data_IF_043109037716
#
_entry.id   IF_043109037716
#
_cell.length_a   1.000
_cell.length_b   1.000
_cell.length_c   1.000
_cell.angle_alpha   90.00
_cell.angle_beta   90.00
_cell.angle_gamma   90.00
#
_symmetry.space_group_name_H-M   'P 1'
#
loop_
_entity.id
_entity.type
_entity.pdbx_description
1 polymer ?
#
# COMPACT_ATOMS: atom_id res chain seq x y z
N UNK A 1 25.37 -15.63 -24.87
CA UNK A 1 24.50 -15.13 -24.24
C UNK A 1 24.72 -14.59 -22.76
N UNK A 2 25.54 -14.99 -21.97
CA UNK A 2 25.82 -15.08 -20.50
C UNK A 2 26.63 -13.34 -20.49
N UNK A 3 27.17 -13.26 -21.43
CA UNK A 3 28.09 -11.83 -21.28
C UNK A 3 28.02 -10.64 -21.46
N UNK A 4 26.76 -10.76 -22.13
CA UNK A 4 25.75 -9.25 -22.35
C UNK A 4 24.62 -9.20 -21.61
N UNK A 5 24.59 -10.00 -20.40
CA UNK A 5 23.53 -9.74 -19.42
C UNK A 5 24.37 -9.59 -18.10
N UNK A 6 25.46 -9.49 -18.28
CA UNK A 6 26.96 -8.96 -17.24
C UNK A 6 26.83 -7.79 -17.14
N UNK A 7 27.21 -7.64 -18.74
CA UNK A 7 27.24 -5.75 -19.03
C UNK A 7 26.17 -4.75 -18.56
N UNK A 8 25.11 -5.65 -19.17
CA UNK A 8 24.05 -5.00 -18.93
C UNK A 8 23.78 -4.45 -17.18
N UNK A 9 24.02 -5.52 -16.70
CA UNK A 9 24.12 -5.28 -15.46
C UNK A 9 24.78 -4.72 -14.98
N UNK A 10 26.13 -4.64 -14.86
CA UNK A 10 27.23 -3.26 -14.41
C UNK A 10 27.14 -2.27 -14.83
N UNK A 11 26.68 -1.95 -16.14
CA UNK A 11 26.04 -0.40 -16.69
C UNK A 11 24.62 0.23 -16.11
N UNK A 12 23.58 -1.14 -15.42
CA UNK A 12 22.70 -0.45 -14.70
C UNK A 12 22.81 -0.49 -13.43
N UNK A 13 23.92 -1.16 -12.61
CA UNK A 13 24.74 -0.44 -11.47
C UNK A 13 25.51 0.99 -11.79
N UNK A 14 26.14 1.23 -12.42
CA UNK A 14 26.78 2.19 -12.60
C UNK A 14 25.93 3.44 -12.89
N UNK A 15 25.24 3.28 -13.89
CA UNK A 15 23.97 4.44 -13.79
C UNK A 15 22.84 4.42 -12.68
N UNK A 16 22.38 3.70 -11.69
CA UNK A 16 21.92 3.57 -10.19
C UNK A 16 22.83 4.66 -9.70
N UNK A 17 24.02 4.37 -9.41
CA UNK A 17 25.11 4.97 -8.61
C UNK A 17 25.47 6.24 -9.28
N UNK A 18 25.76 6.89 -10.49
CA UNK A 18 26.01 8.17 -10.83
C UNK A 18 24.42 9.02 -11.01
N UNK A 19 23.27 8.61 -11.40
CA UNK A 19 22.29 9.10 -11.62
C UNK A 19 20.97 8.53 -10.93
N UNK A 20 21.35 8.40 -9.82
CA UNK A 20 19.93 7.67 -8.82
C UNK A 20 18.69 8.31 -8.74
N UNK A 21 18.41 9.77 -9.10
CA UNK A 21 17.19 10.37 -9.37
C UNK A 21 16.81 9.94 -10.70
N UNK A 22 17.50 10.33 -11.84
CA UNK A 22 17.32 9.86 -13.32
C UNK A 22 16.75 8.14 -13.17
N UNK A 23 17.53 7.23 -12.66
CA UNK A 23 17.26 5.91 -13.08
C UNK A 23 16.21 5.20 -12.49
N UNK A 24 15.46 5.90 -11.07
CA UNK A 24 14.62 5.68 -10.36
C UNK A 24 13.32 6.13 -11.58
N UNK A 25 13.21 7.45 -11.77
CA UNK A 25 12.45 7.78 -12.68
C UNK A 25 12.36 6.97 -13.87
N UNK A 26 13.43 6.39 -14.64
CA UNK A 26 12.64 5.85 -15.89
C UNK A 26 12.49 3.92 -15.27
N UNK A 27 13.01 3.86 -14.48
CA UNK A 27 12.09 2.56 -13.62
C UNK A 27 10.63 2.99 -13.17
N UNK A 28 10.63 3.44 -12.78
CA UNK A 28 8.79 3.69 -12.10
C UNK A 28 8.04 4.24 -13.58
N UNK A 29 9.12 4.51 -14.79
CA UNK A 29 8.26 5.19 -16.02
C UNK A 29 8.00 3.32 -16.69
N UNK A 30 9.06 2.88 -16.82
CA UNK A 30 8.97 1.87 -17.45
C UNK A 30 7.97 0.31 -16.69
N UNK A 31 8.32 0.63 -14.99
CA UNK A 31 7.04 -0.32 -14.51
C UNK A 31 5.78 0.21 -14.97
N UNK A 32 4.88 1.64 -14.88
CA UNK A 32 3.95 2.27 -15.12
C UNK A 32 3.32 1.35 -16.79
N UNK A 33 4.72 1.73 -17.70
CA UNK A 33 4.25 1.08 -19.12
C UNK A 33 4.05 -0.41 -19.31
N UNK A 34 4.90 -1.11 -18.36
CA UNK A 34 4.54 -2.83 -18.12
C UNK A 34 2.68 -2.83 -17.50
N UNK A 35 2.40 -2.30 -16.29
CA UNK A 35 1.30 -2.47 -15.99
C UNK A 35 0.33 -1.77 -16.94
N UNK A 36 0.28 -0.66 -17.58
CA UNK A 36 -0.87 -0.12 -18.60
C UNK A 36 -0.80 -1.51 -19.73
N UNK A 37 0.56 -2.00 -19.96
CA UNK A 37 0.80 -3.23 -21.20
C UNK A 37 -0.43 -4.11 -21.04
N UNK A 38 0.14 -4.60 -19.07
CA UNK A 38 -0.44 -6.02 -18.89
C UNK A 38 -2.12 -5.88 -18.38
N UNK A 39 -2.09 -5.20 -17.61
CA UNK A 39 -4.01 -4.73 -17.21
C UNK A 39 -4.67 -3.90 -17.97
N UNK A 40 -4.34 -2.74 -18.96
CA UNK A 40 -5.04 -2.29 -19.24
C UNK A 40 -5.89 -2.65 -20.21
N UNK A 41 -5.75 -3.42 -21.32
CA UNK A 41 -6.88 -3.87 -21.98
C UNK A 41 -7.98 -5.10 -21.40
N UNK A 42 -7.90 -5.45 -20.39
CA UNK A 42 -8.76 -5.97 -19.97
C UNK A 42 -9.60 -5.06 -18.39
N UNK A 43 -9.41 -4.04 -18.11
CA UNK A 43 -9.62 -3.26 -17.18
C UNK A 43 -10.08 -2.01 -18.35
N UNK A 44 -10.33 -1.91 -19.07
CA UNK A 44 -10.92 -0.95 -20.22
C UNK A 44 -12.43 -1.80 -20.89
N UNK A 45 -11.79 -2.81 -20.97
CA UNK A 45 -13.40 -4.16 -21.45
C UNK A 45 -14.36 -3.70 -20.11
N UNK A 46 -13.81 -3.83 -18.88
CA UNK A 46 -14.79 -4.24 -17.77
C UNK A 46 -14.93 -3.00 -16.98
N UNK A 47 -14.35 -1.60 -16.52
CA UNK A 47 -14.97 -0.50 -16.50
C UNK A 47 -16.33 -0.11 -16.61
N UNK A 48 -16.36 -0.28 -17.99
CA UNK A 48 -18.18 0.09 -18.25
C UNK A 48 -19.11 -0.63 -17.74
N UNK A 49 -18.54 -1.66 -17.58
CA UNK A 49 -19.50 -2.96 -16.92
C UNK A 49 -19.88 -2.82 -15.60
N UNK A 50 -19.09 -1.89 -14.91
CA UNK A 50 -19.09 -1.45 -13.10
C UNK A 50 -19.79 -0.53 -13.13
N UNK A 51 -19.31 0.65 -14.07
CA UNK A 51 -19.92 1.91 -13.97
C UNK A 51 -20.37 2.85 -15.04
N UNK A 52 -20.20 2.42 -15.80
CA UNK A 52 -20.88 2.96 -16.96
C UNK A 52 -19.93 3.88 -17.33
N UNK A 53 -20.75 4.80 -17.74
CA UNK A 53 -20.21 6.15 -17.76
C UNK A 53 -19.77 6.74 -16.50
N UNK A 54 -20.26 7.01 -15.40
CA UNK A 54 -20.25 7.23 -13.81
C UNK A 54 -18.73 7.22 -13.25
N UNK A 55 -18.32 8.17 -12.90
CA UNK A 55 -16.85 7.83 -11.74
C UNK A 55 -16.53 6.95 -11.17
N UNK A 56 -16.04 6.30 -11.02
CA UNK A 56 -15.35 5.11 -9.98
C UNK A 56 -15.62 5.55 -8.44
N UNK A 57 -16.31 4.63 -8.06
CA UNK A 57 -16.27 4.73 -6.23
C UNK A 57 -15.82 3.54 -5.74
N UNK A 58 -15.75 3.15 -4.69
CA UNK A 58 -15.17 2.00 -4.12
C UNK A 58 -16.29 1.11 -3.85
N UNK A 59 -16.67 -0.30 -3.84
CA UNK A 59 -18.34 -0.80 -4.06
C UNK A 59 -18.52 -0.93 -3.02
N UNK A 60 -17.21 -1.64 -2.10
CA UNK A 60 -17.52 -2.37 -0.53
C UNK A 60 -15.95 -2.12 0.67
N UNK A 61 -16.04 -2.85 1.57
CA UNK A 61 -15.08 -2.65 3.07
C UNK A 61 -14.96 -1.38 3.52
N UNK A 62 -14.17 -1.00 4.08
CA UNK A 62 -14.16 0.09 5.15
C UNK A 62 -14.10 1.77 4.19
N UNK A 63 -13.83 1.25 3.00
CA UNK A 63 -13.22 3.12 1.89
C UNK A 63 -14.83 3.19 1.30
N UNK A 64 -15.95 2.47 1.27
CA UNK A 64 -17.35 2.24 0.59
C UNK A 64 -17.58 3.57 -0.08
N UNK A 65 -17.78 3.82 -1.00
CA UNK A 65 -18.33 5.38 -1.32
C UNK A 65 -17.44 6.69 -1.77
N UNK A 66 -16.45 6.05 -1.45
CA UNK A 66 -15.31 6.83 -1.57
C UNK A 66 -14.90 7.12 -3.15
N UNK A 67 -14.80 8.36 -3.95
CA UNK A 67 -14.32 8.52 -5.04
C UNK A 67 -12.62 7.72 -5.40
N UNK A 68 -12.53 7.23 -6.10
CA UNK A 68 -11.59 6.92 -6.67
C UNK A 68 -10.57 7.13 -7.72
N UNK A 69 -9.80 7.36 -8.32
CA UNK A 69 -9.07 7.29 -9.89
C UNK A 69 -9.74 6.26 -10.71
N UNK A 70 -9.28 7.15 -12.21
CA UNK A 70 -10.10 6.24 -13.02
C UNK A 70 -8.80 6.31 -14.01
N UNK A 71 -7.80 5.56 -13.67
CA UNK A 71 -6.64 5.27 -14.30
C UNK A 71 -6.31 3.93 -14.13
N UNK A 72 -6.71 3.43 -15.69
CA UNK A 72 -6.46 2.56 -15.91
C UNK A 72 -4.68 1.71 -16.21
N UNK A 73 -4.76 0.62 -15.26
CA UNK A 73 -3.15 0.03 -15.53
C UNK A 73 -1.78 0.97 -15.03
N UNK A 74 -2.73 2.03 -14.19
CA UNK A 74 -1.70 2.57 -13.33
C UNK A 74 -1.55 2.32 -11.99
N UNK A 75 -0.18 1.93 -11.58
CA UNK A 75 0.36 1.08 -10.23
C UNK A 75 -0.51 -0.54 -10.15
N UNK A 76 -0.62 -1.09 -11.13
CA UNK A 76 -0.70 -2.96 -10.92
C UNK A 76 -2.62 -2.45 -11.08
N UNK A 77 -3.06 -3.75 -10.81
CA UNK A 77 -4.37 -4.47 -10.90
C UNK A 77 -5.49 -2.57 -10.16
N UNK A 78 -6.41 -2.25 -10.37
CA UNK A 78 -7.43 -1.23 -10.08
C UNK A 78 -8.44 -2.21 -9.61
N UNK A 79 -8.77 -3.05 -10.36
CA UNK A 79 -10.35 -3.52 -9.71
C UNK A 79 -10.58 -3.73 -8.37
N UNK A 80 -9.66 -4.09 -7.58
CA UNK A 80 -9.73 -4.89 -5.96
C UNK A 80 -10.02 -3.83 -5.36
N UNK A 81 -8.90 -2.54 -5.97
CA UNK A 81 -9.57 -1.12 -4.87
C UNK A 81 -10.68 -0.82 -5.12
N UNK A 82 -11.19 -0.44 -6.47
CA UNK A 82 -12.79 -0.46 -7.00
C UNK A 82 -13.62 -0.98 -6.44
N UNK A 83 -13.96 -2.22 -6.85
CA UNK A 83 -14.38 -3.39 -6.08
C UNK A 83 -14.66 -3.10 -4.18
N UNK A 84 -13.20 -2.79 -4.01
CA UNK A 84 -13.21 -2.63 -2.36
C UNK A 84 -12.77 -4.27 -1.96
N UNK A 85 -11.76 -5.35 -2.54
CA UNK A 85 -11.75 -6.38 -2.49
C UNK A 85 -9.90 -6.05 -1.48
N UNK A 86 -9.23 -5.20 -2.34
CA UNK A 86 -7.84 -4.72 -1.94
C UNK A 86 -7.66 -5.24 -0.25
N UNK A 87 -6.65 -6.24 -0.48
CA UNK A 87 -6.26 -6.51 1.00
C UNK A 87 -7.77 -6.54 1.66
N UNK A 88 -8.35 -7.40 1.62
CA UNK A 88 -9.52 -7.42 2.29
C UNK A 88 -9.67 -8.34 3.88
N UNK A 89 -8.43 -9.11 4.08
CA UNK A 89 -7.57 -9.30 5.24
C UNK A 89 -7.54 -8.88 6.50
N UNK A 90 -7.20 -7.16 5.69
CA UNK A 90 -7.09 -6.29 6.64
C UNK A 90 -8.43 -5.53 7.50
N UNK A 91 -9.36 -5.88 6.28
CA UNK A 91 -10.92 -4.97 7.12
C UNK A 91 -11.15 -5.17 8.40
N UNK A 92 -10.92 -6.34 8.83
CA UNK A 92 -11.52 -6.60 10.51
C UNK A 92 -10.54 -5.82 11.25
N UNK A 93 -9.41 -5.22 10.46
CA UNK A 93 -8.45 -4.21 11.42
C UNK A 93 -8.73 -2.45 11.53
N UNK A 94 -9.19 -2.34 9.65
CA UNK A 94 -9.33 -0.61 9.61
C UNK A 94 -10.80 -0.42 10.04
N UNK A 95 -11.88 -1.91 10.24
CA UNK A 95 -13.05 -1.40 11.00
C UNK A 95 -12.57 -0.72 12.48
N UNK A 96 -12.14 -1.45 12.95
CA UNK A 96 -12.04 -1.51 14.43
C UNK A 96 -11.10 0.05 14.55
N UNK A 97 -10.08 0.49 13.69
CA UNK A 97 -9.60 1.57 13.44
C UNK A 97 -10.37 2.79 13.00
N UNK A 98 -10.86 2.31 12.10
CA UNK A 98 -12.00 3.73 11.93
C UNK A 98 -13.29 4.00 13.17
N UNK A 99 -13.62 2.77 14.36
CA UNK A 99 -14.29 3.41 15.74
C UNK A 99 -12.90 3.57 16.54
N UNK A 100 -11.81 3.81 16.61
CA UNK A 100 -10.82 4.14 17.80
C UNK A 100 -9.65 4.88 16.28
N UNK A 101 -9.98 5.91 16.27
CA UNK A 101 -9.45 6.76 15.08
C UNK A 101 -7.95 7.51 16.33
N UNK A 102 -6.51 7.10 14.74
CA UNK A 102 -5.16 7.35 15.60
C UNK A 102 -5.25 9.26 15.15
N UNK A 103 -4.65 9.63 16.13
CA UNK A 103 -4.30 10.96 16.23
C UNK A 103 -3.40 11.25 14.77
N UNK A 104 -2.79 10.44 14.66
CA UNK A 104 -1.04 10.41 13.51
C UNK A 104 -1.33 9.48 12.75
N UNK A 105 -1.42 9.34 11.43
CA UNK A 105 -1.41 8.39 10.88
C UNK A 105 -0.05 8.22 9.58
N UNK A 106 1.19 7.59 9.72
CA UNK A 106 1.94 7.96 8.99
C UNK A 106 2.20 6.58 7.80
N UNK A 107 1.70 6.94 6.61
CA UNK A 107 1.57 5.58 5.88
C UNK A 107 3.10 5.90 4.60
N UNK A 108 3.81 4.75 4.76
CA UNK A 108 5.52 4.55 4.35
C UNK A 108 4.91 3.74 3.26
N UNK A 109 5.30 4.10 1.82
CA UNK A 109 5.43 3.36 0.60
C UNK A 109 3.75 3.82 0.06
N UNK A 110 3.21 5.17 0.41
CA UNK A 110 1.66 5.31 -0.24
C UNK A 110 0.96 5.24 -1.49
N UNK A 111 1.70 4.49 -1.96
CA UNK A 111 1.91 4.53 -3.69
C UNK A 111 0.61 5.70 -4.08
N UNK A 112 -0.08 5.44 -4.84
CA UNK A 112 -1.25 6.13 -5.29
C UNK A 112 -1.91 6.81 -4.36
N UNK A 113 -1.96 6.11 -2.89
CA UNK A 113 -2.44 6.78 -2.36
C UNK A 113 -3.68 6.06 -1.82
N UNK A 114 -4.00 4.41 -1.61
CA UNK A 114 -5.32 3.86 -0.94
C UNK A 114 -5.49 3.75 0.22
N UNK A 115 -4.49 3.58 1.15
CA UNK A 115 -4.44 4.18 2.90
C UNK A 115 -4.31 5.45 2.80
N UNK A 116 -3.37 5.98 2.55
CA UNK A 116 -3.29 7.87 3.17
C UNK A 116 -4.38 8.28 2.71
N UNK A 117 -4.76 8.36 1.23
CA UNK A 117 -6.30 9.49 1.08
C UNK A 117 -7.41 8.67 1.58
N UNK A 118 -7.63 7.64 1.72
CA UNK A 118 -8.91 7.22 1.84
C UNK A 118 -8.84 6.97 3.02
N UNK A 119 -7.92 6.77 4.26
CA UNK A 119 -8.04 6.67 5.55
C UNK A 119 -8.50 8.60 5.75
N UNK A 120 -7.33 9.27 5.29
CA UNK A 120 -8.03 11.13 5.70
C UNK A 120 -9.00 10.84 5.70
N UNK A 121 -9.56 10.97 4.54
CA UNK A 121 -11.46 11.14 4.22
C UNK A 121 -12.28 10.58 5.09
N UNK A 122 -11.99 9.34 5.49
CA UNK A 122 -12.75 8.69 6.58
C UNK A 122 -12.30 9.22 7.58
N UNK A 123 -10.88 9.71 8.00
CA UNK A 123 -11.00 10.26 9.58
C UNK A 123 -10.19 11.63 9.61
N UNK A 124 -11.43 12.58 9.38
CA UNK A 124 -10.97 14.25 9.05
C UNK A 124 -10.28 14.49 10.47
N UNK A 125 -10.59 13.93 11.30
CA UNK A 125 -9.71 14.42 12.88
C UNK A 125 -8.07 14.04 12.82
N UNK A 126 -8.15 12.94 11.96
CA UNK A 126 -6.27 12.35 12.01
C UNK A 126 -5.28 13.03 10.87
N UNK A 127 -4.32 13.39 11.56
CA UNK A 127 -3.36 13.73 10.64
C UNK A 127 -2.79 12.84 10.01
N UNK A 128 -2.44 12.58 8.46
CA UNK A 128 -2.28 11.74 7.97
C UNK A 128 -0.72 12.31 6.83
N UNK A 129 0.25 11.55 6.63
CA UNK A 129 1.19 11.65 6.35
C UNK A 129 1.64 10.94 5.66
N UNK A 130 1.68 10.54 4.39
CA UNK A 130 2.04 9.83 3.17
C UNK A 130 3.32 10.20 3.05
N UNK A 131 4.04 8.91 2.93
CA UNK A 131 5.63 9.37 1.87
C UNK A 131 5.69 8.54 1.03
N UNK A 132 6.18 8.65 0.28
CA UNK A 132 6.58 8.21 -1.28
C UNK A 132 7.84 8.66 -1.87
N UNK A 133 8.71 8.34 -2.42
CA UNK A 133 10.37 8.89 -2.87
C UNK A 133 9.76 8.97 -4.97
N UNK A 134 8.84 8.22 -5.45
CA UNK A 134 8.05 7.97 -6.54
C UNK A 134 7.49 9.18 -7.41
N UNK A 135 7.97 10.09 -7.73
CA UNK A 135 7.39 11.09 -8.37
C UNK A 135 5.93 11.38 -9.24
N UNK A 136 5.61 9.87 -9.71
CA UNK A 136 4.66 9.45 -10.20
C UNK A 136 3.55 9.20 -9.06
N UNK A 137 3.77 8.57 -7.86
CA UNK A 137 3.19 7.77 -6.76
C UNK A 137 2.99 9.46 -6.28
N UNK A 138 3.25 10.01 -5.71
CA UNK A 138 2.87 11.33 -5.59
C UNK A 138 2.04 12.15 -5.98
N UNK A 139 2.33 12.29 -7.13
CA UNK A 139 1.01 12.76 -8.42
C UNK A 139 0.03 12.07 -8.48
N UNK A 140 -0.58 11.02 -8.61
CA UNK A 140 -1.45 10.49 -8.13
C UNK A 140 -1.95 10.06 -6.79
N UNK A 141 -1.03 10.49 -5.32
CA UNK A 141 -1.65 10.83 -4.68
C UNK A 141 -2.50 12.07 -4.37
N UNK A 142 -1.77 13.23 -4.68
CA UNK A 142 -2.09 14.30 -5.08
C UNK A 142 -3.57 14.69 -5.33
N UNK A 143 -3.65 13.70 -7.19
CA UNK A 143 -5.08 13.49 -7.47
C UNK A 143 -6.40 12.99 -6.48
N UNK A 144 -5.51 11.62 -6.09
CA UNK A 144 -6.76 11.52 -4.90
C UNK A 144 -7.01 12.10 -4.19
N UNK A 145 -6.29 12.47 -3.29
CA UNK A 145 -6.25 13.41 -2.15
C UNK A 145 -7.23 14.49 -3.10
N UNK A 146 -6.99 15.09 -3.82
CA UNK A 146 -8.19 16.26 -4.13
C UNK A 146 -9.45 15.76 -4.84
N UNK A 147 -9.47 14.83 -5.42
CA UNK A 147 -10.83 13.87 -5.71
C UNK A 147 -11.57 13.65 -4.62
N UNK A 148 -11.32 13.04 -3.43
CA UNK A 148 -11.89 13.78 -2.19
C UNK A 148 -11.99 14.30 -1.11
N UNK A 149 -11.36 15.69 -1.64
CA UNK A 149 -11.45 17.18 -0.45
C UNK A 149 -10.76 16.29 0.28
N UNK A 150 -9.32 16.20 0.58
CA UNK A 150 -9.11 15.79 1.59
C UNK A 150 -7.83 16.70 2.11
N UNK A 151 -7.72 17.31 3.32
CA UNK A 151 -7.23 18.56 3.51
C UNK A 151 -5.88 18.18 4.81
N UNK A 152 -5.95 17.27 5.40
CA UNK A 152 -5.86 16.29 6.41
C UNK A 152 -4.32 15.64 6.65
N UNK A 153 -4.09 15.78 4.66
CA UNK A 153 -2.65 14.69 4.51
C UNK A 153 -1.99 15.75 4.21
N UNK A 154 -0.64 15.14 4.43
CA UNK A 154 0.69 15.71 3.89
C UNK A 154 1.44 14.92 3.25
N UNK A 155 2.29 15.22 2.21
CA UNK A 155 2.55 14.40 1.25
C UNK A 155 4.00 14.83 1.14
N UNK A 156 4.88 13.80 1.45
CA UNK A 156 6.26 13.61 1.73
C UNK A 156 7.14 12.68 0.73
N UNK A 157 8.48 12.99 1.09
CA UNK A 157 9.37 11.98 -0.29
C UNK A 157 9.82 11.12 0.94
N UNK A 158 11.14 10.86 1.09
CA UNK A 158 12.05 9.84 2.06
C UNK A 158 11.23 10.30 3.44
N UNK A 159 10.74 8.84 4.18
CA UNK A 159 10.88 8.51 5.22
C UNK A 159 12.35 8.33 6.00
N UNK A 160 12.73 8.86 7.30
CA UNK A 160 13.41 8.97 7.80
C UNK A 160 13.42 8.71 9.14
N UNK A 161 13.82 7.72 10.23
CA UNK A 161 13.59 7.95 11.97
C UNK A 161 13.86 9.01 12.52
N UNK A 162 14.37 9.96 12.53
CA UNK A 162 14.32 11.63 11.94
C UNK A 162 12.68 12.31 11.93
N UNK A 163 12.01 11.82 11.21
CA UNK A 163 10.56 11.73 10.75
C UNK A 163 9.84 11.15 11.21
N UNK A 164 10.23 9.60 11.52
CA UNK A 164 9.12 8.79 12.12
C UNK A 164 9.15 9.38 14.08
N UNK A 165 10.27 9.59 13.99
CA UNK A 165 10.39 10.24 16.01
C UNK A 165 9.58 11.17 15.93
N UNK A 166 9.66 12.56 15.25
CA UNK A 166 8.88 13.86 14.96
C UNK A 166 7.54 13.13 14.94
N UNK A 167 7.05 12.80 14.42
CA UNK A 167 5.47 12.74 13.95
C UNK A 167 4.80 11.61 15.31
N UNK A 168 5.72 10.43 15.21
CA UNK A 168 4.82 9.65 16.13
C UNK A 168 5.20 9.53 17.34
N UNK A 169 6.36 9.97 18.40
CA UNK A 169 6.90 10.52 19.78
C UNK A 169 5.90 11.61 19.94
N UNK A 170 5.35 12.70 19.53
CA UNK A 170 4.19 12.87 20.43
C UNK A 170 2.81 12.33 20.57
N UNK A 171 2.57 11.45 19.18
CA UNK A 171 1.38 10.59 18.88
C UNK A 171 1.32 9.68 19.99
N UNK A 172 2.26 8.82 20.51
CA UNK A 172 2.33 7.44 21.06
C UNK A 172 1.18 6.45 20.66
N UNK A 173 0.68 6.55 21.57
CA UNK A 173 -0.20 5.14 21.49
C UNK A 173 -1.58 5.20 20.78
N UNK A 174 -1.65 6.65 20.43
CA UNK A 174 -2.50 7.45 19.84
C UNK A 174 -1.76 7.45 17.89
N UNK A 175 -0.93 6.96 17.82
CA UNK A 175 -0.25 6.99 16.27
C UNK A 175 -0.04 5.20 15.63
N UNK A 176 -0.40 5.83 14.61
CA UNK A 176 -0.89 4.48 13.77
C UNK A 176 0.91 4.51 12.69
N UNK A 177 1.59 3.70 12.14
CA UNK A 177 2.62 3.35 11.60
C UNK A 177 1.64 2.39 10.64
N UNK A 178 1.60 2.75 9.03
CA UNK A 178 1.28 1.53 7.96
C UNK A 178 2.39 1.83 6.88
N UNK A 179 3.11 0.54 6.81
CA UNK A 179 4.09 -0.14 6.11
C UNK A 179 4.56 -0.58 5.16
N UNK A 180 5.05 -0.35 3.49
CA UNK A 180 4.62 -1.27 2.66
C UNK A 180 5.72 -0.69 1.95
N UNK A 181 6.76 -1.38 1.66
CA UNK A 181 7.61 -0.35 0.98
C UNK A 181 9.15 -1.50 0.02
N UNK A 182 8.07 -2.93 0.10
CA UNK A 182 8.82 -3.67 -1.06
C UNK A 182 10.20 -3.77 -0.92
N UNK A 183 10.56 -4.43 0.68
CA UNK A 183 11.53 -4.87 1.21
C UNK A 183 12.23 -4.44 1.89
N UNK A 184 11.92 -2.95 2.11
CA UNK A 184 12.64 -1.82 3.24
C UNK A 184 12.68 -1.90 4.69
N UNK A 185 11.75 -3.11 5.13
CA UNK A 185 10.46 -2.82 6.11
C UNK A 185 11.98 -3.04 7.52
N UNK A 186 12.97 -4.48 7.17
CA UNK A 186 13.61 -4.27 8.19
C UNK A 186 14.53 -3.47 8.63
N UNK A 187 14.59 -2.43 7.79
CA UNK A 187 15.83 -1.31 7.79
C UNK A 187 14.99 -0.45 8.46
N UNK A 188 13.28 0.01 8.25
CA UNK A 188 12.88 1.36 8.76
C UNK A 188 12.14 0.75 10.10
N UNK A 189 11.45 -0.55 10.11
CA UNK A 189 10.80 -0.52 11.39
C UNK A 189 11.41 -1.30 12.67
N UNK A 190 12.25 -0.43 13.14
CA UNK A 190 12.94 -0.97 14.43
C UNK A 190 13.10 -0.02 15.26
N UNK A 191 12.69 -0.37 16.76
CA UNK A 191 12.48 0.39 17.66
C UNK A 191 14.11 0.78 18.91
N UNK A 192 15.16 -0.16 18.31
CA UNK A 192 16.31 0.95 18.46
C UNK A 192 16.49 1.74 18.34
N UNK A 193 16.18 2.24 17.10
CA UNK A 193 16.74 3.22 15.80
C UNK A 193 15.61 4.30 15.98
N UNK A 194 14.56 4.36 16.11
CA UNK A 194 13.17 4.70 16.61
C UNK A 194 12.80 4.69 17.74
N UNK A 195 12.94 4.78 18.68
CA UNK A 195 12.19 4.43 19.87
C UNK A 195 10.51 4.79 20.19
N UNK A 196 10.26 5.73 19.22
CA UNK A 196 8.60 6.05 19.23
C UNK A 196 7.84 5.01 18.80
N UNK A 197 8.37 4.00 17.82
CA UNK A 197 8.11 3.07 17.16
C UNK A 197 7.54 2.00 18.38
N UNK A 198 7.93 2.24 19.80
CA UNK A 198 7.73 1.39 21.31
C UNK A 198 6.30 1.71 21.50
N UNK A 199 5.76 2.61 21.19
CA UNK A 199 4.66 3.10 21.57
C UNK A 199 3.41 3.02 20.82
N UNK A 200 3.75 3.20 19.26
CA UNK A 200 2.88 3.67 18.20
C UNK A 200 2.43 2.14 17.61
N UNK A 201 1.05 1.87 17.18
CA UNK A 201 0.52 1.01 16.20
C UNK A 201 1.09 0.81 15.39
N UNK A 202 1.28 -0.70 14.78
CA UNK A 202 2.02 -0.69 13.57
C UNK A 202 1.46 -1.63 12.66
N UNK A 203 1.02 -1.55 11.78
CA UNK A 203 0.50 -2.11 9.90
C UNK A 203 2.08 -2.20 9.78
N UNK A 204 2.32 -3.40 9.08
CA UNK A 204 3.47 -4.00 8.14
C UNK A 204 3.31 -4.62 7.02
N UNK A 205 3.51 -4.49 6.23
CA UNK A 205 3.32 -5.56 4.95
C UNK A 205 4.92 -6.75 5.02
N UNK A 206 5.21 -7.78 4.89
CA UNK A 206 6.30 -8.99 4.97
C UNK A 206 6.35 -8.85 3.41
N UNK A 207 7.57 -8.69 3.16
CA UNK A 207 8.54 -8.66 1.70
C UNK A 207 9.08 -9.47 1.91
N UNK A 208 9.28 -10.70 0.63
CA UNK A 208 10.24 -11.74 0.47
C UNK A 208 11.65 -11.03 -0.02
N UNK A 209 12.42 -11.39 0.12
CA UNK A 209 13.54 -10.86 -0.49
C UNK A 209 14.52 -12.03 -0.55
N UNK A 210 15.04 -12.04 -1.62
CA UNK A 210 16.29 -13.30 -1.76
C UNK A 210 17.00 -13.38 -0.43
N UNK A 211 17.58 -12.03 0.16
CA UNK A 211 18.47 -11.75 1.24
C UNK A 211 17.87 -11.96 2.52
N UNK A 212 16.20 -12.30 2.70
CA UNK A 212 15.47 -12.02 3.81
C UNK A 212 14.43 -12.88 3.63
N UNK A 213 14.24 -14.70 3.62
CA UNK A 213 12.75 -15.04 3.22
C UNK A 213 11.39 -14.73 4.19
N UNK A 214 10.50 -15.03 3.87
CA UNK A 214 9.40 -14.03 4.55
C UNK A 214 8.92 -14.25 6.02
N UNK A 215 9.44 -15.61 6.27
CA UNK A 215 9.67 -15.93 7.66
C UNK A 215 11.16 -15.12 8.28
N UNK A 216 12.24 -14.73 7.68
CA UNK A 216 13.23 -14.35 8.53
C UNK A 216 12.64 -13.05 8.54
N UNK A 217 12.02 -12.12 7.75
CA UNK A 217 11.74 -10.89 7.95
C UNK A 217 10.01 -11.08 9.16
N UNK A 218 9.73 -11.78 9.20
CA UNK A 218 8.91 -12.15 10.21
C UNK A 218 8.99 -12.38 11.59
N UNK A 219 10.42 -13.11 11.68
CA UNK A 219 10.53 -13.67 13.13
C UNK A 219 11.54 -12.56 13.66
N UNK A 220 12.36 -11.68 12.74
CA UNK A 220 12.84 -10.46 13.33
C UNK A 220 12.19 -9.61 13.68
N UNK A 221 11.48 -9.26 12.65
CA UNK A 221 10.00 -8.08 13.62
C UNK A 221 9.74 -8.54 14.57
N UNK A 222 8.76 -9.89 14.81
CA UNK A 222 8.05 -10.29 16.15
C UNK A 222 9.08 -10.04 17.11
N UNK A 223 10.16 -10.75 16.98
CA UNK A 223 11.16 -10.44 18.05
C UNK A 223 11.60 -9.29 18.44
N UNK A 224 11.66 -7.91 18.02
CA UNK A 224 12.15 -6.51 17.44
C UNK A 224 10.70 -6.04 18.80
N UNK A 225 9.81 -6.33 18.70
CA UNK A 225 8.97 -5.73 19.34
C UNK A 225 7.65 -6.41 20.01
N UNK A 226 8.50 -7.83 20.64
CA UNK A 226 7.83 -8.77 21.70
C UNK A 226 7.43 -8.18 23.07
N UNK A 227 8.30 -7.46 23.41
CA UNK A 227 8.41 -7.02 24.59
C UNK A 227 8.03 -5.65 24.59
N UNK A 228 7.04 -4.64 23.84
CA UNK A 228 5.96 -3.68 23.77
C UNK A 228 4.97 -3.63 23.15
N UNK A 229 4.85 -5.17 22.14
CA UNK A 229 3.68 -5.03 21.43
C UNK A 229 3.01 -6.32 21.43
N UNK A 230 1.22 -6.52 21.29
CA UNK A 230 0.77 -7.52 20.95
C UNK A 230 1.09 -7.76 19.83
N UNK A 231 1.56 -9.10 18.94
CA UNK A 231 1.18 -9.34 17.65
C UNK A 231 0.58 -10.39 17.39
N UNK A 232 -0.21 -9.64 16.03
CA UNK A 232 -1.18 -10.43 15.50
C UNK A 232 -0.50 -10.78 13.71
N UNK A 233 -0.54 -12.10 13.44
CA UNK A 233 0.07 -12.47 11.94
C UNK A 233 -1.25 -12.33 10.95
N UNK A 234 -1.24 -11.51 10.13
CA UNK A 234 -2.57 -11.57 9.08
C UNK A 234 -2.07 -12.47 7.70
N UNK A 235 -2.04 -13.32 7.24
CA UNK A 235 -1.88 -14.07 5.98
C UNK A 235 -2.50 -13.55 4.99
N UNK A 236 -1.93 -13.36 3.74
CA UNK A 236 -2.65 -13.51 2.49
C UNK A 236 -3.80 -14.34 2.04
N UNK A 237 -5.36 -13.99 1.99
CA UNK A 237 -6.51 -14.95 1.90
C UNK A 237 -7.09 -15.23 0.71
N UNK A 238 -7.12 -16.26 0.19
CA UNK A 238 -8.20 -16.42 -1.08
C UNK A 238 -9.51 -15.33 -0.82
N UNK A 239 -10.28 -14.89 -2.11
CA UNK A 239 -11.00 -13.58 -1.98
C UNK A 239 -12.10 -14.83 -2.00
N UNK A 240 -13.40 -14.21 -1.25
CA UNK A 240 -14.79 -14.84 -1.60
C UNK A 240 -15.43 -14.19 -2.49
N UNK A 241 -15.34 -15.28 -3.57
CA UNK A 241 -15.94 -15.26 -4.73
C UNK A 241 -17.49 -15.10 -4.69
N UNK A 242 -18.33 -15.27 -3.92
CA UNK A 242 -19.86 -15.21 -3.78
C UNK A 242 -20.30 -14.13 -2.79
N UNK A 243 -19.21 -13.51 -2.17
CA UNK A 243 -19.52 -12.03 -1.74
C UNK A 243 -19.33 -11.16 -2.81
N UNK A 244 -18.00 -11.50 -3.74
CA UNK A 244 -18.05 -10.25 -4.57
C UNK A 244 -18.56 -10.13 -6.12
N UNK A 245 -19.59 -11.39 -6.05
CA UNK A 245 -20.34 -11.34 -7.01
C UNK A 245 -21.70 -10.43 -6.91
N UNK A 246 -21.91 -10.60 -5.22
CA UNK A 246 -22.97 -9.34 -4.62
C UNK A 246 -22.42 -8.29 -4.82
N UNK A 247 -21.36 -7.66 -4.13
CA UNK A 247 -21.16 -6.25 -4.43
C UNK A 247 -20.73 -6.18 -6.29
N UNK A 248 -20.29 -6.81 -6.78
CA UNK A 248 -20.28 -6.04 -8.04
C UNK A 248 -21.66 -6.40 -9.30
N UNK A 249 -23.16 -6.50 -8.20
CA UNK A 249 -24.45 -6.54 -8.79
C UNK A 249 -24.56 -7.64 -9.96
N UNK A 250 -23.59 -9.09 -9.52
CA UNK A 250 -23.36 -9.53 -10.83
C UNK A 250 -23.08 -9.32 -12.39
N UNK A 251 -22.64 -7.99 -12.13
CA UNK A 251 -22.14 -7.07 -13.62
C UNK A 251 -21.09 -7.92 -14.56
N UNK A 252 -20.74 -8.58 -13.78
CA UNK A 252 -19.15 -9.87 -14.25
C UNK A 252 -19.02 -11.06 -13.88
N UNK A 253 -18.81 -11.75 -15.02
CA UNK A 253 -18.79 -13.03 -14.86
C UNK A 253 -17.83 -13.74 -13.89
N UNK A 254 -18.12 -14.30 -13.30
CA UNK A 254 -17.14 -15.47 -12.56
C UNK A 254 -15.95 -15.53 -12.87
N UNK A 255 -15.50 -15.52 -14.15
CA UNK A 255 -14.06 -15.30 -14.62
C UNK A 255 -13.72 -13.96 -14.97
N UNK A 256 -14.61 -12.91 -14.84
CA UNK A 256 -13.75 -11.62 -15.26
C UNK A 256 -13.75 -11.44 -13.98
N UNK A 257 -14.80 -11.98 -12.32
CA UNK A 257 -14.64 -11.26 -11.11
C UNK A 257 -13.41 -12.20 -10.86
N UNK A 258 -13.11 -13.42 -10.63
CA UNK A 258 -11.41 -14.04 -10.99
C UNK A 258 -10.55 -13.21 -10.77
N UNK A 259 -10.57 -12.68 -11.67
CA UNK A 259 -9.25 -12.03 -12.79
C UNK A 259 -9.38 -10.36 -11.91
N UNK A 260 -10.22 -10.25 -11.85
CA UNK A 260 -10.77 -8.25 -11.65
C UNK A 260 -9.88 -8.47 -9.76
N UNK A 261 -10.38 -9.69 -9.06
CA UNK A 261 -10.28 -9.60 -7.77
C UNK A 261 -8.29 -10.06 -7.82
N UNK A 262 -7.78 -10.63 -9.00
CA UNK A 262 -6.52 -10.82 -8.53
C UNK A 262 -5.38 -9.27 -8.57
N UNK A 263 -4.85 -9.90 -7.40
CA UNK A 263 -4.38 -8.33 -6.64
C UNK A 263 -2.39 -8.95 -7.05
N UNK A 264 -2.06 -10.20 -7.90
CA UNK A 264 -1.26 -10.26 -8.23
C UNK A 264 -0.23 -10.16 -7.14
N UNK A 265 -0.46 -10.81 -6.13
CA UNK A 265 0.34 -11.06 -4.38
C UNK A 265 1.18 -11.99 -4.54
N UNK A 266 2.34 -12.76 -4.55
CA UNK A 266 3.05 -13.11 -3.76
C UNK A 266 2.41 -14.13 -2.71
N UNK A 267 2.50 -15.57 -2.91
CA UNK A 267 1.83 -17.00 -1.70
C UNK A 267 2.55 -16.37 -0.21
N UNK A 268 3.51 -15.49 -0.30
CA UNK A 268 4.22 -15.63 1.15
C UNK A 268 4.07 -14.25 1.57
N UNK A 269 3.44 -13.30 0.91
CA UNK A 269 3.08 -11.52 1.85
C UNK A 269 2.01 -12.06 2.74
N UNK A 270 2.04 -11.41 3.85
CA UNK A 270 1.20 -10.99 4.87
C UNK A 270 1.34 -10.09 5.92
N UNK A 271 0.42 -9.78 6.77
CA UNK A 271 1.20 -8.23 7.51
C UNK A 271 1.05 -9.00 9.26
N UNK A 272 2.27 -7.80 9.41
CA UNK A 272 2.11 -8.17 11.39
C UNK A 272 1.13 -6.74 11.40
N UNK A 273 0.61 -6.92 12.60
CA UNK A 273 -0.42 -5.94 12.86
C UNK A 273 -0.10 -6.07 14.72
N UNK A 274 0.98 -4.82 14.97
CA UNK A 274 1.31 -4.84 16.33
C UNK A 274 0.67 -3.66 17.14
N UNK A 275 0.00 -4.05 18.22
CA UNK A 275 -0.67 -3.07 19.31
C UNK A 275 0.05 -2.93 20.45
N UNK A 276 0.73 -1.24 20.88
CA UNK A 276 1.43 -1.58 21.66
C UNK A 276 0.21 -2.01 23.08
N UNK A 277 1.16 -2.20 24.15
CA UNK A 277 1.19 -2.83 25.69
C UNK A 277 0.61 -1.45 26.54
#
# INVERSE_FOLDING_TARGET
MTWRKNIIQTCRGAAKAAFPRVYQFLSSYRFLQHCKKRYGKFQEQLRPLLYGESPPTVLSGPFQGLPYLDEIGFCGPIFPKWIGSYEDELHPFLEKLLQSPPSVIVDVGAAEGYYAVLLAARLPSSVVHAFDIDPFAKRALARLARLNHVSNLRINSLCTFAELEKLLGPAKDTGLLFCDIEGGEIFLVDPVKCPALRHARIVVELHETKDSPGEGTRNLLQSRFQDSHEIDYVPHAPKSMSRYLEVTRNALSPTDLSTALNEVRGASRGYLIMHPR
#
